data_IF_605666750405
#
_entry.id   IF_605666750405
#
_cell.length_a   1.000
_cell.length_b   1.000
_cell.length_c   1.000
_cell.angle_alpha   90.00
_cell.angle_beta   90.00
_cell.angle_gamma   90.00
#
_symmetry.space_group_name_H-M   'P 1'
#
loop_
_entity.id
_entity.type
_entity.pdbx_description
1 polymer ?
#
# COMPACT_ATOMS: atom_id res chain seq x y z
N UNK A 1 4.49 -14.46 -12.11
CA UNK A 1 3.80 -15.08 -11.19
C UNK A 1 4.28 -16.10 -9.92
N UNK A 2 4.05 -15.85 -8.67
CA UNK A 2 4.20 -16.83 -7.73
C UNK A 2 3.57 -17.90 -8.03
N UNK A 3 4.68 -19.13 -7.55
CA UNK A 3 3.75 -20.49 -8.15
C UNK A 3 3.76 -20.65 -6.41
N UNK A 4 2.29 -21.56 -6.29
CA UNK A 4 2.58 -22.52 -4.82
C UNK A 4 3.44 -22.77 -3.92
N UNK A 5 4.40 -23.29 -4.58
CA UNK A 5 5.85 -23.83 -4.70
C UNK A 5 6.65 -22.98 -3.79
N UNK A 6 6.31 -21.59 -4.10
CA UNK A 6 7.35 -20.27 -3.70
C UNK A 6 6.55 -20.42 -2.00
N UNK A 7 6.32 -20.36 -1.59
CA UNK A 7 5.18 -21.02 -0.24
C UNK A 7 5.96 -21.62 0.67
N UNK A 8 7.25 -22.15 0.47
CA UNK A 8 7.86 -22.94 0.71
C UNK A 8 7.43 -24.59 2.03
N UNK A 9 6.23 -25.29 1.42
CA UNK A 9 6.33 -26.24 1.47
C UNK A 9 5.65 -26.03 3.39
N UNK A 10 4.81 -25.71 3.62
CA UNK A 10 3.88 -25.93 5.43
C UNK A 10 4.49 -27.89 5.67
N UNK A 11 4.26 -27.36 7.29
CA UNK A 11 4.71 -29.13 7.45
C UNK A 11 3.56 -29.63 7.17
N UNK A 12 3.16 -30.47 6.32
CA UNK A 12 1.82 -31.50 5.49
C UNK A 12 1.32 -32.29 6.58
N UNK A 13 0.49 -31.39 7.69
CA UNK A 13 -0.26 -32.54 8.39
C UNK A 13 -1.91 -32.12 8.43
N UNK A 14 -2.42 -32.86 7.84
CA UNK A 14 -3.79 -32.81 7.27
C UNK A 14 -4.62 -31.98 6.80
N UNK A 15 -3.54 -30.99 5.77
CA UNK A 15 -4.57 -30.35 4.59
C UNK A 15 -4.35 -30.76 3.13
N UNK A 16 -4.91 -31.01 2.80
CA UNK A 16 -5.23 -31.60 1.71
C UNK A 16 -4.28 -30.41 0.16
N UNK A 17 -3.25 -30.92 -0.21
CA UNK A 17 -2.18 -29.56 -0.45
C UNK A 17 -2.91 -29.20 -2.29
N UNK A 18 -3.66 -29.91 -2.80
CA UNK A 18 -3.85 -30.02 -4.17
C UNK A 18 -5.35 -28.89 -4.27
N UNK A 19 -6.03 -29.12 -2.86
CA UNK A 19 -7.43 -28.40 -3.04
C UNK A 19 -6.65 -27.18 -2.61
N UNK A 20 -5.88 -26.96 -1.32
CA UNK A 20 -5.20 -25.43 -1.41
C UNK A 20 -4.37 -25.32 -2.98
N UNK A 21 -3.62 -25.68 -3.43
CA UNK A 21 -3.02 -25.06 -4.49
C UNK A 21 -4.25 -24.57 -5.74
N UNK A 22 -5.42 -25.61 -5.57
CA UNK A 22 -6.39 -25.23 -6.86
C UNK A 22 -6.97 -23.79 -6.08
N UNK A 23 -7.37 -23.85 -4.70
CA UNK A 23 -8.17 -22.52 -3.83
C UNK A 23 -7.16 -21.04 -4.63
N UNK A 24 -5.67 -21.55 -3.92
CA UNK A 24 -4.38 -20.05 -4.41
C UNK A 24 -4.75 -19.65 -6.04
N UNK A 25 -4.76 -20.88 -7.16
CA UNK A 25 -5.14 -20.34 -8.50
C UNK A 25 -6.15 -19.52 -8.68
N UNK A 26 -6.78 -19.81 -7.66
CA UNK A 26 -8.61 -19.37 -8.35
C UNK A 26 -8.02 -17.56 -7.77
N UNK A 27 -7.61 -17.49 -6.39
CA UNK A 27 -7.92 -16.36 -5.75
C UNK A 27 -6.31 -15.42 -6.98
N UNK A 28 -5.59 -16.21 -7.33
CA UNK A 28 -4.39 -15.24 -8.09
C UNK A 28 -5.41 -15.21 -9.35
N UNK A 29 -5.59 -16.04 -10.07
CA UNK A 29 -6.80 -15.45 -11.03
C UNK A 29 -7.41 -14.38 -11.00
N UNK A 30 -8.24 -14.24 -9.78
CA UNK A 30 -9.33 -12.93 -9.35
C UNK A 30 -8.12 -12.01 -9.07
N UNK A 31 -7.40 -11.79 -8.27
CA UNK A 31 -6.24 -11.19 -8.33
C UNK A 31 -5.89 -10.24 -9.50
N UNK A 32 -5.39 -10.85 -10.39
CA UNK A 32 -5.13 -9.94 -11.59
C UNK A 32 -5.66 -10.25 -12.14
N UNK A 33 -6.92 -10.07 -12.42
CA UNK A 33 -8.24 -9.55 -12.73
C UNK A 33 -8.92 -8.51 -12.21
N UNK A 34 -8.83 -8.10 -11.01
CA UNK A 34 -9.12 -6.82 -9.70
C UNK A 34 -7.69 -5.84 -10.35
N UNK A 35 -6.29 -5.98 -10.32
CA UNK A 35 -5.87 -5.36 -11.18
C UNK A 35 -5.98 -4.85 -12.70
N UNK A 36 -7.09 -5.32 -13.18
CA UNK A 36 -7.49 -4.89 -14.61
C UNK A 36 -9.00 -4.14 -14.62
N UNK A 37 -9.46 -4.58 -13.65
CA UNK A 37 -10.82 -4.06 -13.86
C UNK A 37 -11.80 -3.03 -12.83
N UNK A 38 -12.13 -2.08 -12.74
CA UNK A 38 -13.07 -1.56 -11.82
C UNK A 38 -14.34 -1.82 -10.97
N UNK A 39 -14.84 -2.73 -11.80
CA UNK A 39 -15.93 -3.09 -11.72
C UNK A 39 -15.74 -3.99 -10.59
N UNK A 40 -14.76 -5.42 -10.72
CA UNK A 40 -14.20 -6.11 -10.54
C UNK A 40 -13.45 -5.63 -8.71
N UNK A 41 -12.66 -4.61 -8.79
CA UNK A 41 -11.91 -3.70 -7.76
C UNK A 41 -13.33 -3.32 -6.51
N UNK A 42 -14.45 -2.63 -7.53
CA UNK A 42 -15.62 -2.06 -6.90
C UNK A 42 -16.28 -3.13 -5.88
N UNK A 43 -16.19 -4.13 -6.55
CA UNK A 43 -16.64 -5.63 -6.07
C UNK A 43 -16.28 -5.98 -4.43
N UNK A 44 -15.26 -5.97 -4.75
CA UNK A 44 -14.01 -6.45 -3.98
C UNK A 44 -13.72 -5.61 -2.63
N UNK A 45 -13.34 -4.41 -3.05
CA UNK A 45 -13.47 -3.44 -2.00
C UNK A 45 -14.42 -2.39 -1.62
N UNK A 46 -16.20 -2.81 -2.04
CA UNK A 46 -17.07 -2.20 -1.34
C UNK A 46 -17.05 -2.25 0.21
N UNK A 47 -16.22 -2.59 0.61
CA UNK A 47 -16.33 -2.72 2.27
C UNK A 47 -16.48 -1.38 2.62
N UNK A 48 -17.98 -1.11 3.02
CA UNK A 48 -17.85 -0.13 4.23
C UNK A 48 -17.51 -0.99 5.37
N UNK A 49 -16.99 -0.57 6.25
CA UNK A 49 -16.24 -1.60 7.36
C UNK A 49 -17.92 -1.88 8.31
N UNK A 50 -18.20 -2.87 8.40
CA UNK A 50 -19.43 -3.18 9.10
C UNK A 50 -19.49 -2.94 10.44
N UNK A 51 -20.54 -1.78 10.38
CA UNK A 51 -20.78 -1.03 12.25
C UNK A 51 -21.00 -2.51 12.32
N UNK A 52 -20.48 -3.57 13.21
CA UNK A 52 -21.03 -5.00 13.52
C UNK A 52 -20.42 -5.31 15.01
N UNK A 53 -20.26 -6.16 15.90
CA UNK A 53 -20.60 -6.99 17.20
C UNK A 53 -19.20 -7.46 16.79
N UNK A 54 -18.57 -7.84 18.15
CA UNK A 54 -16.85 -8.08 18.23
C UNK A 54 -16.71 -8.99 17.77
N UNK A 55 -16.94 -10.29 16.94
CA UNK A 55 -16.49 -10.92 16.32
C UNK A 55 -16.02 -10.55 14.63
N UNK A 56 -15.88 -9.16 14.10
CA UNK A 56 -15.34 -8.85 13.60
C UNK A 56 -13.87 -8.18 13.81
N UNK A 57 -13.16 -8.47 15.31
CA UNK A 57 -12.31 -8.15 15.50
C UNK A 57 -10.80 -8.76 15.21
N UNK A 58 -10.97 -10.07 14.59
CA UNK A 58 -10.02 -10.76 13.64
C UNK A 58 -9.89 -10.27 11.94
N UNK A 59 -10.91 -9.89 11.26
CA UNK A 59 -10.96 -9.42 10.39
C UNK A 59 -10.12 -8.06 10.33
N UNK A 60 -10.44 -7.15 12.05
CA UNK A 60 -10.01 -6.06 11.55
C UNK A 60 -8.38 -5.39 11.99
N UNK A 61 -7.90 -6.60 12.49
CA UNK A 61 -6.22 -6.49 12.44
C UNK A 61 -5.57 -7.06 10.61
N UNK A 62 -6.08 -7.08 9.99
CA UNK A 62 -5.50 -8.00 8.77
C UNK A 62 -5.84 -6.83 7.94
N UNK A 63 -7.06 -5.91 7.96
CA UNK A 63 -8.18 -4.79 7.27
C UNK A 63 -6.88 -3.82 7.51
N UNK A 64 -6.57 -3.61 9.07
CA UNK A 64 -6.09 -2.70 9.27
C UNK A 64 -4.65 -2.44 8.82
N UNK A 65 -3.73 -3.72 9.19
CA UNK A 65 -2.33 -3.84 8.66
C UNK A 65 -2.30 -3.71 7.03
N UNK A 66 -3.19 -4.28 6.42
CA UNK A 66 -3.17 -3.99 5.27
C UNK A 66 -3.71 -2.52 4.73
N UNK A 67 -4.08 -2.07 5.40
CA UNK A 67 -4.41 0.30 5.00
C UNK A 67 -3.09 0.84 5.57
N UNK A 68 -2.49 0.23 7.17
CA UNK A 68 -1.35 1.04 7.62
C UNK A 68 -0.03 0.61 6.25
N UNK A 69 0.22 -0.64 5.85
CA UNK A 69 0.68 -0.99 4.27
C UNK A 69 0.56 0.23 3.43
N UNK A 70 -0.68 -0.12 2.72
CA UNK A 70 -0.88 1.14 2.02
C UNK A 70 -0.09 2.45 2.17
N UNK A 71 -1.29 3.11 3.57
CA UNK A 71 -0.12 4.32 3.51
C UNK A 71 0.84 4.93 3.92
N UNK A 72 1.52 3.83 4.41
CA UNK A 72 3.04 3.91 3.66
C UNK A 72 3.53 3.74 2.78
N UNK A 73 2.54 2.95 1.41
CA UNK A 73 3.58 2.84 0.42
C UNK A 73 2.85 4.22 -0.41
N UNK A 74 1.68 4.64 -0.16
CA UNK A 74 1.63 6.25 -0.94
C UNK A 74 2.38 7.07 -0.26
N UNK A 75 2.81 7.02 0.86
CA UNK A 75 3.86 8.26 1.32
C UNK A 75 4.83 7.86 0.73
N UNK A 76 5.44 6.72 0.25
CA UNK A 76 6.79 6.42 -0.13
C UNK A 76 6.56 6.50 -1.44
N UNK A 77 5.83 6.59 -2.35
CA UNK A 77 5.28 6.98 -3.87
C UNK A 77 5.61 8.04 -3.61
N UNK A 78 4.99 8.91 -3.56
CA UNK A 78 5.14 10.30 -2.90
C UNK A 78 6.42 11.29 -2.97
N UNK A 79 7.17 11.22 -2.13
CA UNK A 79 8.76 11.08 -0.94
C UNK A 79 9.39 10.52 -2.37
N UNK A 80 9.33 9.29 -2.84
CA UNK A 80 10.40 8.84 -4.00
C UNK A 80 9.98 9.27 -5.35
N UNK A 81 8.74 9.81 -5.28
CA UNK A 81 8.71 10.47 -6.68
C UNK A 81 9.57 12.25 -6.82
N UNK A 82 9.41 12.56 -5.55
CA UNK A 82 9.75 13.89 -5.18
C UNK A 82 11.62 13.96 -5.64
N UNK A 83 11.73 12.70 -5.00
CA UNK A 83 13.43 12.59 -5.44
C UNK A 83 13.78 12.24 -6.66
N UNK A 84 13.24 11.53 -7.21
CA UNK A 84 13.92 10.68 -8.63
C UNK A 84 13.11 11.89 -9.79
N UNK A 85 11.94 12.35 -10.14
CA UNK A 85 11.43 12.77 -10.89
C UNK A 85 12.06 14.56 -10.86
N UNK A 86 12.75 14.98 -12.17
CA UNK A 86 12.94 16.21 -12.54
C UNK A 86 11.74 17.09 -12.17
N UNK A 87 12.31 18.34 -11.31
CA UNK A 87 11.91 19.23 -10.81
C UNK A 87 11.30 20.19 -11.79
N UNK A 88 9.61 20.63 -11.49
CA UNK A 88 9.03 21.09 -13.11
C UNK A 88 8.53 22.52 -11.85
N UNK A 89 9.56 23.72 -12.33
CA UNK A 89 9.28 24.52 -11.48
C UNK A 89 8.21 25.67 -12.56
N UNK A 90 7.35 26.12 -11.52
CA UNK A 90 6.06 26.73 -12.49
C UNK A 90 6.18 28.10 -11.22
N UNK A 91 6.09 28.89 -11.89
CA UNK A 91 6.02 30.49 -10.90
C UNK A 91 4.79 30.37 -10.74
N UNK A 92 5.19 31.13 -9.22
CA UNK A 92 3.88 31.54 -8.86
C UNK A 92 4.00 33.07 -8.43
N UNK A 93 3.55 33.75 -9.13
CA UNK A 93 3.50 35.32 -8.55
C UNK A 93 2.65 35.37 -7.34
N UNK A 94 3.95 35.91 -6.66
CA UNK A 94 3.21 36.37 -4.84
C UNK A 94 3.35 38.11 -4.74
N UNK A 95 2.35 38.48 -4.91
CA UNK A 95 2.21 40.05 -4.82
C UNK A 95 2.75 40.11 -3.48
N UNK A 96 4.44 40.37 -2.72
CA UNK A 96 4.77 40.62 -1.50
C UNK A 96 3.71 41.90 -1.17
N UNK A 97 3.11 41.56 0.21
CA UNK A 97 2.72 42.90 0.76
C UNK A 97 4.16 43.63 1.11
N UNK A 98 4.03 45.18 1.23
CA UNK A 98 4.84 45.99 1.52
C UNK A 98 5.81 45.76 2.83
N UNK A 99 5.01 44.84 3.85
CA UNK A 99 5.56 44.27 4.74
C UNK A 99 6.81 43.21 4.89
N UNK A 100 6.42 42.90 3.72
CA UNK A 100 7.63 41.73 3.44
C UNK A 100 8.67 42.00 2.59
N UNK A 101 8.55 42.75 1.88
CA UNK A 101 9.55 43.42 0.98
C UNK A 101 10.72 44.01 1.39
N UNK A 102 10.66 44.24 2.85
CA UNK A 102 12.09 44.62 3.99
C UNK A 102 12.70 46.39 3.31
N UNK A 103 12.43 46.72 2.28
CA UNK A 103 13.00 48.20 2.09
C UNK A 103 12.05 49.05 1.39
N UNK A 104 12.04 50.19 1.83
CA UNK A 104 10.98 51.37 1.35
C UNK A 104 11.61 51.98 0.29
N UNK A 105 10.67 51.92 -1.09
CA UNK A 105 10.80 52.59 -2.11
C UNK A 105 8.87 52.40 -2.83
N UNK A 106 8.47 53.77 -2.66
CA UNK A 106 7.22 53.98 -3.11
C UNK A 106 7.02 53.71 -4.68
N UNK A 107 6.45 53.02 -4.99
CA UNK A 107 6.04 52.76 -6.55
C UNK A 107 6.12 51.13 -7.18
N UNK A 108 6.97 50.68 -6.93
CA UNK A 108 6.80 49.18 -7.65
C UNK A 108 6.97 47.93 -6.74
N UNK A 109 5.61 47.25 -6.73
CA UNK A 109 5.54 45.88 -6.34
C UNK A 109 7.04 45.53 -6.76
N UNK A 110 8.18 44.90 -5.90
CA UNK A 110 9.31 43.86 -6.21
C UNK A 110 7.54 42.30 -6.01
N UNK A 111 7.81 42.10 -7.22
CA UNK A 111 7.18 40.82 -7.56
C UNK A 111 9.05 39.84 -6.99
N UNK A 112 8.59 39.25 -5.82
CA UNK A 112 9.33 37.68 -5.76
C UNK A 112 8.72 36.75 -6.66
N UNK A 113 9.37 35.95 -7.53
CA UNK A 113 9.31 35.14 -8.53
C UNK A 113 9.58 33.42 -7.32
N UNK A 114 8.41 33.32 -6.25
CA UNK A 114 8.18 31.38 -5.83
C UNK A 114 8.07 31.06 -7.10
N UNK A 115 9.04 29.96 -6.81
CA UNK A 115 8.69 28.68 -8.08
C UNK A 115 8.70 27.53 -7.28
N UNK A 116 7.24 27.05 -7.50
CA UNK A 116 6.73 25.84 -7.19
C UNK A 116 6.60 24.83 -7.84
N UNK A 117 6.73 23.16 -7.40
CA UNK A 117 6.02 22.03 -8.00
C UNK A 117 5.16 21.78 -8.85
N UNK A 118 4.93 21.17 -10.43
CA UNK A 118 3.50 21.03 -10.25
C UNK A 118 2.41 20.21 -9.01
N UNK A 119 3.36 19.76 -8.14
CA UNK A 119 2.38 19.47 -6.67
C UNK A 119 2.19 20.71 -5.68
N UNK A 120 2.76 21.99 -5.86
CA UNK A 120 3.01 23.24 -5.13
C UNK A 120 3.74 23.21 -3.60
N UNK A 121 4.91 22.20 -3.65
CA UNK A 121 5.98 22.31 -3.10
C UNK A 121 7.30 23.25 -3.10
N UNK A 122 7.61 23.92 -2.63
CA UNK A 122 9.10 25.12 -2.68
C UNK A 122 9.94 24.01 -3.55
N UNK A 123 10.51 24.70 -4.63
CA UNK A 123 11.73 23.80 -5.62
C UNK A 123 13.05 23.73 -5.11
N UNK A 124 13.11 25.15 -4.03
CA UNK A 124 14.68 24.84 -3.47
C UNK A 124 14.66 23.93 -2.33
N UNK A 125 13.33 23.25 -1.65
CA UNK A 125 13.49 22.22 -1.02
C UNK A 125 13.42 20.86 -1.69
N UNK A 126 12.65 20.54 -2.31
CA UNK A 126 12.85 19.61 -3.27
C UNK A 126 14.03 19.52 -4.37
N UNK A 127 14.72 20.65 -4.25
CA UNK A 127 16.32 20.47 -5.07
C UNK A 127 17.26 19.78 -3.67
N UNK A 128 17.34 21.01 -2.89
CA UNK A 128 18.10 20.70 -1.29
C UNK A 128 17.69 18.87 -0.92
N UNK A 129 16.48 18.78 -1.52
CA UNK A 129 16.24 17.34 -1.05
C UNK A 129 17.13 16.16 -1.85
N UNK A 130 16.75 16.32 -2.74
CA UNK A 130 17.47 15.72 -3.92
C UNK A 130 18.36 15.95 -4.41
N UNK A 131 19.51 16.51 -3.59
CA UNK A 131 20.93 16.77 -3.37
C UNK A 131 21.25 15.77 -1.99
N UNK A 132 20.80 15.79 -0.99
CA UNK A 132 21.01 15.42 0.56
C UNK A 132 20.51 13.72 -0.14
N UNK A 133 20.12 13.21 -1.10
CA UNK A 133 19.71 11.93 -1.47
C UNK A 133 20.67 11.42 -1.96
N UNK A 134 21.28 12.35 -3.18
CA UNK A 134 22.53 12.21 -4.16
C UNK A 134 23.81 12.05 -2.98
N UNK A 135 23.73 12.19 -2.08
CA UNK A 135 25.31 12.63 -1.09
C UNK A 135 25.01 11.21 -0.31
N UNK A 136 23.97 10.92 -0.04
CA UNK A 136 23.28 9.82 1.08
C UNK A 136 22.90 8.35 -0.05
N UNK A 137 23.43 8.25 -0.60
CA UNK A 137 22.64 6.36 -1.41
C UNK A 137 22.39 5.53 -0.38
N UNK A 138 23.14 4.95 0.45
CA UNK A 138 22.65 3.95 1.81
C UNK A 138 21.33 4.05 2.28
N UNK A 139 20.91 5.92 2.63
CA UNK A 139 19.33 5.76 3.02
C UNK A 139 18.59 5.48 1.53
N UNK A 140 19.05 5.66 0.73
CA UNK A 140 17.95 5.43 -0.29
C UNK A 140 17.88 3.80 -0.45
N UNK A 141 18.47 3.37 -1.14
CA UNK A 141 19.00 1.85 -0.61
C UNK A 141 18.01 1.60 0.66
N UNK A 142 18.33 1.70 1.80
CA UNK A 142 17.09 1.02 2.66
C UNK A 142 16.04 1.61 1.84
N UNK A 143 15.41 2.78 1.68
CA UNK A 143 13.76 2.85 1.07
C UNK A 143 13.68 2.03 -0.11
N UNK A 144 14.18 1.65 -0.78
CA UNK A 144 13.93 0.86 -1.61
C UNK A 144 13.78 -0.83 -0.85
N UNK A 145 14.23 -1.26 0.06
CA UNK A 145 14.13 -2.34 0.44
C UNK A 145 12.78 -1.85 1.50
N UNK A 146 12.61 -0.79 2.02
CA UNK A 146 11.53 -0.59 2.89
C UNK A 146 10.44 -0.84 1.77
N UNK A 147 10.47 -0.22 0.73
CA UNK A 147 9.28 -0.38 -0.32
C UNK A 147 9.05 -1.84 -0.33
N UNK A 148 9.97 -2.44 -1.31
CA UNK A 148 10.05 -3.68 -1.63
C UNK A 148 9.17 -4.62 -0.85
N UNK A 149 9.62 -4.45 0.51
CA UNK A 149 9.29 -5.32 1.96
C UNK A 149 7.86 -5.08 2.39
N UNK A 150 7.50 -3.71 2.01
CA UNK A 150 5.96 -3.51 2.02
C UNK A 150 5.41 -3.90 0.90
N UNK A 151 5.56 -3.49 -0.40
CA UNK A 151 4.81 -4.08 -1.65
C UNK A 151 5.04 -5.41 -1.95
N UNK A 152 5.60 -6.14 -1.51
CA UNK A 152 5.60 -8.21 -0.71
C UNK A 152 4.30 -8.46 0.65
N UNK A 153 4.28 -7.25 1.55
CA UNK A 153 2.95 -7.32 2.78
C UNK A 153 1.61 -7.33 2.05
N UNK A 154 1.74 -5.97 1.46
CA UNK A 154 0.49 -5.24 0.21
C UNK A 154 -0.22 -6.87 -0.20
N UNK A 155 0.96 -7.37 -0.98
CA UNK A 155 0.39 -8.28 -2.09
C UNK A 155 -0.24 -9.46 -1.30
N UNK A 156 0.64 -9.92 -0.27
CA UNK A 156 0.17 -11.28 0.34
C UNK A 156 -1.35 -10.84 1.23
N UNK A 157 -1.52 -9.09 1.69
CA UNK A 157 -2.84 -9.27 2.48
C UNK A 157 -3.45 -9.41 1.38
N UNK A 158 -3.66 -8.47 0.50
CA UNK A 158 -4.69 -8.55 -0.68
C UNK A 158 -4.89 -9.91 -1.30
N UNK A 159 -3.55 -11.02 -1.70
CA UNK A 159 -4.62 -12.33 -1.69
C UNK A 159 -5.36 -12.56 -0.30
N UNK A 160 -4.64 -12.73 0.55
CA UNK A 160 -5.80 -12.85 2.58
C UNK A 160 -7.00 -12.22 1.77
N UNK A 161 -7.30 -10.78 1.45
CA UNK A 161 -8.37 -10.09 1.46
C UNK A 161 -9.25 -10.76 0.17
N UNK A 162 -8.72 -11.42 -0.65
CA UNK A 162 -9.49 -11.63 -1.67
C UNK A 162 -10.19 -13.27 -1.86
N UNK A 163 -9.11 -14.02 -0.62
CA UNK A 163 -9.94 -15.12 -0.38
C UNK A 163 -11.06 -15.39 0.74
N UNK A 164 -10.69 -13.99 1.68
CA UNK A 164 -11.63 -13.81 2.75
C UNK A 164 -13.33 -13.20 1.91
N UNK A 165 -12.56 -12.12 0.72
CA UNK A 165 -14.00 -12.07 0.16
C UNK A 165 -14.66 -12.98 -0.61
N UNK A 166 -13.99 -14.44 -1.19
CA UNK A 166 -14.87 -14.85 -2.35
C UNK A 166 -15.39 -15.83 -1.18
N UNK A 167 -14.80 -16.08 -0.01
CA UNK A 167 -15.38 -17.69 1.03
C UNK A 167 -16.67 -16.41 2.18
N UNK A 168 -16.57 -15.68 2.59
CA UNK A 168 -17.87 -14.74 3.33
C UNK A 168 -18.37 -14.17 2.20
N UNK A 169 -18.54 -13.74 1.50
CA UNK A 169 -19.37 -12.83 0.56
C UNK A 169 -19.87 -12.97 -0.69
N UNK A 170 -20.12 -14.69 -0.70
CA UNK A 170 -20.12 -15.48 -1.85
C UNK A 170 -22.15 -14.81 -2.61
N UNK A 171 -22.20 -14.80 -1.73
CA UNK A 171 -24.11 -14.73 -1.91
C UNK A 171 -24.46 -13.17 -2.20
N UNK A 172 -23.30 -11.88 -1.44
CA UNK A 172 -23.75 -10.60 -1.99
C UNK A 172 -22.82 -10.43 -3.76
N UNK A 173 -22.02 -10.70 -4.16
CA UNK A 173 -20.72 -10.59 -4.90
C UNK A 173 -21.36 -10.67 -5.93
N UNK A 174 -21.74 -12.32 -6.01
CA UNK A 174 -21.87 -13.11 -7.45
C UNK A 174 -23.44 -13.33 -7.95
N UNK A 175 -24.40 -12.30 -7.85
CA UNK A 175 -25.43 -12.18 -8.86
C UNK A 175 -25.39 -11.56 -10.10
N UNK A 176 -25.35 -11.96 -10.91
CA UNK A 176 -26.31 -11.88 -12.48
C UNK A 176 -25.36 -12.06 -13.56
N UNK A 177 -24.00 -12.27 -13.72
CA UNK A 177 -23.50 -12.49 -15.05
C UNK A 177 -22.55 -14.01 -14.98
N UNK A 178 -22.60 -14.43 -16.48
CA UNK A 178 -22.14 -16.14 -17.02
C UNK A 178 -20.71 -15.85 -16.30
N UNK A 179 -19.78 -15.31 -16.50
CA UNK A 179 -18.15 -15.34 -16.09
C UNK A 179 -18.21 -15.46 -14.63
N UNK A 180 -19.11 -15.41 -13.86
CA UNK A 180 -18.86 -15.59 -12.57
C UNK A 180 -19.78 -16.94 -12.31
N UNK A 181 -20.38 -17.20 -12.79
CA UNK A 181 -20.94 -18.47 -12.17
C UNK A 181 -19.76 -20.12 -12.78
N UNK A 182 -19.19 -19.90 -13.58
CA UNK A 182 -17.74 -21.17 -13.54
C UNK A 182 -16.99 -20.28 -12.62
N UNK A 183 -16.44 -19.09 -12.36
CA UNK A 183 -15.75 -19.18 -11.01
C UNK A 183 -16.21 -19.42 -9.57
N UNK A 184 -17.56 -19.75 -9.66
CA UNK A 184 -18.48 -20.33 -8.43
C UNK A 184 -18.30 -21.90 -8.29
N UNK A 185 -18.20 -22.40 -9.67
CA UNK A 185 -18.03 -23.91 -10.00
C UNK A 185 -16.67 -24.04 -9.32
N UNK A 186 -15.56 -23.37 -10.31
CA UNK A 186 -14.02 -23.42 -9.51
C UNK A 186 -14.05 -23.36 -7.71
N UNK A 187 -15.11 -22.47 -7.23
CA UNK A 187 -14.53 -22.58 -5.84
C UNK A 187 -15.20 -23.27 -5.04
N UNK A 188 -16.87 -23.72 -5.32
CA UNK A 188 -17.32 -24.65 -4.61
C UNK A 188 -16.32 -26.16 -4.94
N UNK A 189 -15.48 -26.47 -6.08
CA UNK A 189 -14.64 -27.50 -6.02
C UNK A 189 -13.84 -27.80 -5.66
N UNK A 190 -12.71 -26.80 -5.12
CA UNK A 190 -11.82 -26.60 -4.39
C UNK A 190 -11.98 -26.25 -2.73
N UNK A 191 -12.91 -25.89 -2.23
CA UNK A 191 -12.90 -25.24 -1.60
C UNK A 191 -13.61 -26.15 -0.04
N UNK A 192 -12.42 -26.56 0.67
CA UNK A 192 -13.00 -26.93 2.13
C UNK A 192 -12.48 -26.11 3.80
N UNK A 193 -13.23 -26.43 4.30
CA UNK A 193 -12.80 -25.47 5.57
C UNK A 193 -11.33 -25.34 5.50
N UNK A 194 -10.91 -26.99 5.87
CA UNK A 194 -9.03 -27.38 6.04
C UNK A 194 -8.09 -26.30 4.93
N UNK A 195 -8.48 -26.43 3.47
CA UNK A 195 -7.46 -25.64 2.96
C UNK A 195 -7.96 -24.32 2.68
N UNK A 196 -9.11 -23.78 3.03
CA UNK A 196 -9.18 -22.16 3.58
C UNK A 196 -8.63 -22.05 4.71
N UNK A 197 -8.49 -22.31 6.00
CA UNK A 197 -7.50 -22.37 7.17
C UNK A 197 -6.52 -22.27 7.12
N UNK A 198 -5.26 -23.57 6.34
CA UNK A 198 -4.32 -23.53 5.80
C UNK A 198 -3.99 -22.29 4.71
N UNK A 199 -4.24 -21.49 4.02
CA UNK A 199 -4.01 -20.61 2.80
C UNK A 199 -4.64 -19.43 3.26
N UNK A 200 -5.31 -19.21 4.35
CA UNK A 200 -5.23 -18.17 5.28
C UNK A 200 -4.73 -17.73 5.86
N UNK A 201 -3.75 -18.81 6.83
CA UNK A 201 -2.64 -18.71 7.36
C UNK A 201 -1.55 -18.67 6.56
N UNK A 202 -1.44 -19.46 5.85
CA UNK A 202 -0.48 -19.11 4.89
C UNK A 202 -0.26 -17.80 4.26
N UNK A 203 -1.13 -17.26 3.67
CA UNK A 203 -1.04 -15.76 3.41
C UNK A 203 -0.79 -14.88 4.36
N UNK A 204 -1.18 -14.91 5.93
CA UNK A 204 -1.02 -13.95 7.02
C UNK A 204 0.49 -14.11 7.65
N UNK A 205 0.89 -15.53 7.64
CA UNK A 205 2.25 -15.58 7.66
C UNK A 205 3.09 -15.05 7.10
N UNK A 206 3.05 -14.85 5.64
CA UNK A 206 3.79 -14.02 4.87
C UNK A 206 3.93 -12.73 4.66
N UNK A 207 2.52 -12.39 4.78
CA UNK A 207 2.69 -11.07 5.00
C UNK A 207 3.00 -10.03 6.45
N UNK A 208 2.99 -11.04 7.53
CA UNK A 208 3.44 -10.85 8.62
C UNK A 208 4.90 -10.70 9.06
N UNK A 209 5.55 -11.87 7.93
CA UNK A 209 6.93 -11.76 7.76
C UNK A 209 7.78 -10.86 7.05
N UNK A 210 7.26 -10.22 6.06
CA UNK A 210 7.06 -8.78 5.30
C UNK A 210 7.24 -8.04 5.71
N UNK A 211 6.08 -8.20 6.72
CA UNK A 211 6.37 -6.60 8.05
C UNK A 211 7.27 -6.34 8.54
N UNK A 212 7.77 -7.47 9.19
CA UNK A 212 8.98 -7.63 10.24
C UNK A 212 10.25 -7.41 9.64
N UNK A 213 10.62 -7.76 8.19
CA UNK A 213 11.65 -7.38 7.38
C UNK A 213 11.59 -6.00 7.11
N UNK A 214 9.94 -5.36 6.81
CA UNK A 214 9.77 -3.47 6.89
C UNK A 214 10.36 -2.90 8.11
N UNK A 215 9.50 -3.48 9.36
CA UNK A 215 10.07 -2.96 10.27
C UNK A 215 11.24 -2.55 10.80
N UNK A 216 12.18 -4.05 10.48
CA UNK A 216 13.74 -3.92 11.03
C UNK A 216 14.30 -2.48 9.89
N UNK A 217 13.78 -2.19 8.85
CA UNK A 217 14.49 -1.12 7.55
C UNK A 217 13.96 -0.17 8.18
N UNK A 218 12.45 -0.04 8.70
CA UNK A 218 12.02 1.22 9.52
C UNK A 218 12.87 1.80 10.69
N UNK A 219 13.26 0.85 11.42
CA UNK A 219 14.28 0.83 12.71
C UNK A 219 15.48 1.75 11.95
N UNK A 220 16.08 1.83 11.10
CA UNK A 220 17.26 2.42 10.39
C UNK A 220 17.03 3.32 9.60
N UNK A 221 15.96 3.44 9.25
CA UNK A 221 15.68 4.96 8.53
C UNK A 221 15.26 6.06 9.36
N UNK A 222 13.95 5.33 10.86
CA UNK A 222 14.08 6.46 11.98
C UNK A 222 15.52 6.79 12.28
N UNK A 223 16.77 6.11 12.34
CA UNK A 223 17.80 6.82 13.18
C UNK A 223 18.41 7.66 12.56
N UNK A 224 17.94 7.96 11.00
CA UNK A 224 18.27 9.74 10.65
C UNK A 224 17.57 10.61 10.21
N UNK A 225 17.55 12.01 10.27
CA UNK A 225 17.08 12.51 9.78
C UNK A 225 16.41 12.59 8.10
N UNK A 226 17.92 12.15 7.51
CA UNK A 226 16.64 11.98 5.53
C UNK A 226 16.20 10.89 5.84
N UNK A 227 16.08 9.63 6.74
CA UNK A 227 15.58 8.52 6.64
C UNK A 227 13.48 8.89 6.95
N UNK A 228 13.57 9.84 8.11
CA UNK A 228 12.18 10.07 8.51
C UNK A 228 11.91 10.80 7.70
N UNK A 229 11.88 11.16 6.57
CA UNK A 229 11.48 11.93 5.51
C UNK A 229 10.66 10.52 4.66
N UNK A 230 10.60 9.54 4.73
CA UNK A 230 10.38 8.30 3.80
C UNK A 230 9.54 7.38 4.77
N UNK A 231 9.30 7.60 5.59
CA UNK A 231 8.67 6.56 6.82
C UNK A 231 7.61 7.56 7.64
N UNK A 232 6.25 6.73 7.74
CA UNK A 232 5.02 7.42 8.62
C UNK A 232 5.80 6.91 10.35
N UNK A 233 5.66 8.24 11.06
CA UNK A 233 5.48 8.38 12.78
C UNK A 233 4.43 7.45 13.22
N UNK A 234 4.32 6.84 14.33
CA UNK A 234 2.91 6.37 14.66
C UNK A 234 1.29 7.71 14.93
N UNK A 235 1.79 8.42 15.07
CA UNK A 235 0.98 9.64 15.40
C UNK A 235 0.14 9.87 14.06
N UNK A 236 1.27 10.15 12.52
CA UNK A 236 0.88 10.31 11.49
C UNK A 236 -0.03 9.15 10.58
N UNK A 237 0.31 8.05 11.06
CA UNK A 237 -0.23 6.52 10.68
C UNK A 237 -1.58 6.44 11.20
N UNK A 238 -1.91 7.05 12.56
CA UNK A 238 -3.06 7.11 13.36
C UNK A 238 -3.97 8.17 12.96
N UNK A 239 -3.79 8.95 12.49
CA UNK A 239 -4.51 10.55 11.60
C UNK A 239 -4.53 9.95 10.27
N UNK A 240 -3.70 9.42 9.75
CA UNK A 240 -4.61 9.04 8.17
C UNK A 240 -5.20 7.37 8.04
N UNK A 241 -5.66 6.85 9.32
CA UNK A 241 -6.26 5.79 9.35
C UNK A 241 -7.74 6.60 9.73
N UNK A 242 -7.95 7.27 10.06
CA UNK A 242 -9.02 8.19 10.75
C UNK A 242 -9.70 9.23 9.45
N UNK A 243 -9.07 9.29 8.49
CA UNK A 243 -9.32 10.25 6.98
C UNK A 243 -10.18 9.22 6.04
#
# INVERSE_FOLDING_TARGET
MKNFRDYGGLPIGEFDSERMERLHNIVFELYSEFEGSEEVRSLVFSYKLPEGPATFRTLSDNVFLRRVVSLSLDVLDYATGLIRKPVIAIPKTKILTPAEAGIVFPGVPEASLELRTDTGVDVERVEALQENCRRNPAVIEEVDKYKKALESAFEEFNLKFVLNGLVHHREQYFDRDRPIRKLQEKINQAWDRTSYTGLDNLYYNHARRFMRDAEMIWAKLDSTDLGKFFILQREELLEGLRS
#
